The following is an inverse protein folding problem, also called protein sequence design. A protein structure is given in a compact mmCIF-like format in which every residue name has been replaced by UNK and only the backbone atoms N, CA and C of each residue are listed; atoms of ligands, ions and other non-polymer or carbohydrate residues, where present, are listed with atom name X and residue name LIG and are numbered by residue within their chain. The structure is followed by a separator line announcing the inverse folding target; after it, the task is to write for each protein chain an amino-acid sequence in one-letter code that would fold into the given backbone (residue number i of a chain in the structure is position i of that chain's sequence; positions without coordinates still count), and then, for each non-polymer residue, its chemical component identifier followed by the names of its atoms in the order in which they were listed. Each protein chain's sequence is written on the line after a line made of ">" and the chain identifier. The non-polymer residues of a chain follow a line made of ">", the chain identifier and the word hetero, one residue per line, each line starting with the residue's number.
data_IF_981791133782
#
_entry.id   IF_981791133782
#
_cell.length_a   1.000
_cell.length_b   1.000
_cell.length_c   1.000
_cell.angle_alpha   90.00
_cell.angle_beta   90.00
_cell.angle_gamma   90.00
#
_symmetry.space_group_name_H-M   'P 1'
#
loop_
_entity.id
_entity.type
_entity.pdbx_description
1 polymer ?
#
# COMPACT_ATOMS: atom_id res chain seq x y z
N UNK A 1 -40.67 -12.91 4.41
CA UNK A 1 -40.45 -12.08 5.92
C UNK A 1 -39.17 -13.03 6.31
N UNK A 2 -38.12 -11.89 6.49
CA UNK A 2 -37.45 -10.58 6.20
C UNK A 2 -35.98 -11.39 5.83
N UNK A 3 -35.47 -10.81 5.01
CA UNK A 3 -34.20 -10.43 4.52
C UNK A 3 -33.11 -10.37 5.19
N UNK A 4 -31.92 -11.48 5.81
CA UNK A 4 -30.60 -10.93 6.42
C UNK A 4 -29.64 -10.49 5.89
N UNK A 5 -29.45 -9.13 4.99
CA UNK A 5 -28.54 -8.95 4.59
C UNK A 5 -27.34 -8.25 6.01
N UNK A 6 -26.47 -9.41 5.85
CA UNK A 6 -25.25 -9.38 7.12
C UNK A 6 -23.78 -9.59 6.13
N UNK A 7 -23.83 -9.19 4.98
CA UNK A 7 -22.56 -9.87 4.50
C UNK A 7 -21.51 -8.56 4.37
N UNK A 8 -21.99 -7.35 4.46
CA UNK A 8 -20.91 -6.26 4.08
C UNK A 8 -20.66 -5.35 5.21
N UNK A 9 -20.52 -5.92 6.24
CA UNK A 9 -20.01 -4.80 7.91
C UNK A 9 -18.86 -5.99 8.74
N UNK A 10 -18.88 -7.05 8.26
CA UNK A 10 -17.40 -7.76 9.01
C UNK A 10 -16.17 -8.38 8.34
N UNK A 11 -16.02 -7.68 7.48
CA UNK A 11 -15.48 -8.47 6.21
C UNK A 11 -14.10 -7.45 6.03
N UNK A 12 -13.30 -6.39 6.63
CA UNK A 12 -12.59 -5.94 6.17
C UNK A 12 -11.42 -6.02 7.74
N UNK A 13 -11.80 -5.82 8.75
CA UNK A 13 -11.17 -5.90 10.06
C UNK A 13 -10.91 -7.77 10.36
N UNK A 14 -11.58 -8.48 9.67
CA UNK A 14 -10.91 -10.13 9.79
C UNK A 14 -9.89 -10.48 9.00
N UNK A 15 -9.64 -9.97 7.80
CA UNK A 15 -8.52 -9.88 7.17
C UNK A 15 -7.10 -10.10 7.62
N UNK A 16 -6.74 -9.43 8.36
CA UNK A 16 -5.27 -9.22 8.71
C UNK A 16 -5.19 -9.99 10.53
N UNK A 17 -4.43 -11.03 10.59
CA UNK A 17 -4.06 -12.27 11.90
C UNK A 17 -2.89 -11.52 12.20
N UNK A 18 -2.07 -10.24 11.68
CA UNK A 18 -0.53 -9.70 11.82
C UNK A 18 -0.17 -8.46 11.92
N UNK A 19 0.54 -7.80 12.17
CA UNK A 19 1.25 -6.19 11.54
C UNK A 19 1.88 -6.88 10.22
N UNK A 20 1.84 -5.11 9.67
CA UNK A 20 2.79 -4.72 8.38
C UNK A 20 4.09 -4.31 8.84
N UNK A 21 5.27 -5.52 7.92
CA UNK A 21 6.58 -4.21 7.88
C UNK A 21 6.69 -3.71 6.74
N UNK A 22 7.35 -2.75 6.56
CA UNK A 22 8.26 -2.33 5.30
C UNK A 22 9.03 -3.12 5.22
N UNK A 23 9.26 -3.63 3.57
CA UNK A 23 9.97 -4.04 3.07
C UNK A 23 10.53 -2.66 1.90
N UNK A 24 10.44 -1.95 1.49
CA UNK A 24 11.01 -1.29 0.14
C UNK A 24 10.35 -0.24 -0.37
N UNK A 25 10.65 0.87 -0.51
CA UNK A 25 10.11 2.13 -1.14
C UNK A 25 11.14 2.11 -2.84
N UNK A 26 10.19 2.81 -3.76
CA UNK A 26 10.70 3.62 -5.07
C UNK A 26 10.02 4.33 -5.09
N UNK A 27 10.92 5.90 -5.87
CA UNK A 27 10.47 6.86 -5.96
C UNK A 27 10.96 7.78 -7.08
N UNK A 28 10.46 7.35 -8.27
CA UNK A 28 10.43 7.77 -9.57
C UNK A 28 10.36 9.11 -9.83
N UNK A 29 9.14 10.02 -9.51
CA UNK A 29 9.70 11.34 -9.33
C UNK A 29 8.73 11.77 -7.41
N UNK A 30 9.82 13.07 -7.39
CA UNK A 30 9.48 14.02 -6.06
C UNK A 30 10.26 12.90 -4.80
N UNK A 31 10.03 13.23 -3.87
CA UNK A 31 10.54 12.26 -2.44
C UNK A 31 9.78 12.17 -1.31
N UNK A 32 10.10 11.65 -0.37
CA UNK A 32 9.53 11.10 0.71
C UNK A 32 9.86 12.57 1.66
N UNK A 33 8.23 12.87 2.58
CA UNK A 33 8.57 14.36 3.01
C UNK A 33 9.46 13.95 4.55
N UNK A 34 9.26 15.20 5.49
CA UNK A 34 10.25 15.03 6.62
C UNK A 34 9.65 13.53 7.68
N UNK A 35 8.70 13.20 7.25
CA UNK A 35 8.25 11.88 8.09
C UNK A 35 8.56 10.73 7.17
N UNK A 36 9.06 9.39 7.68
CA UNK A 36 9.66 8.52 6.91
C UNK A 36 8.47 7.59 6.64
N UNK A 37 8.23 6.61 6.17
CA UNK A 37 7.33 5.51 5.24
C UNK A 37 7.15 4.72 6.80
N UNK A 38 6.61 4.36 7.74
CA UNK A 38 6.04 3.87 8.66
C UNK A 38 6.61 2.18 8.94
N UNK A 39 7.65 2.21 9.53
CA UNK A 39 8.25 1.11 9.52
C UNK A 39 7.34 -0.40 9.76
N UNK A 40 6.66 -0.26 10.51
CA UNK A 40 5.36 -1.00 11.45
C UNK A 40 4.19 -0.60 11.40
N UNK A 41 3.26 -1.81 11.02
CA UNK A 41 1.75 -1.04 11.48
C UNK A 41 1.20 -2.26 12.38
N UNK A 42 0.44 -1.66 12.87
CA UNK A 42 -0.05 -3.38 13.84
C UNK A 42 -1.41 -3.23 12.96
N UNK A 43 -1.94 -4.21 13.75
CA UNK A 43 -3.36 -4.84 13.14
C UNK A 43 -4.22 -3.90 13.56
N UNK A 44 -5.45 -3.60 13.13
CA UNK A 44 -6.29 -2.34 13.44
C UNK A 44 -5.42 -1.07 13.40
N UNK A 45 -4.42 -0.56 13.55
CA UNK A 45 -3.53 0.56 13.40
C UNK A 45 -3.83 1.20 11.77
N UNK A 46 -3.46 2.30 11.46
CA UNK A 46 -2.91 3.43 10.23
C UNK A 46 -2.26 3.66 10.61
N UNK A 47 -0.90 3.96 9.25
CA UNK A 47 0.12 4.71 9.49
C UNK A 47 -0.41 5.85 8.19
N UNK A 48 0.45 6.74 8.30
CA UNK A 48 0.51 8.07 7.42
C UNK A 48 2.26 8.20 7.08
N UNK A 49 1.85 8.27 5.53
CA UNK A 49 3.67 9.53 5.07
C UNK A 49 2.85 10.24 4.18
N UNK A 50 4.03 11.19 4.21
CA UNK A 50 3.67 12.21 2.78
C UNK A 50 4.92 11.89 1.94
N UNK A 51 4.24 11.95 0.21
CA UNK A 51 5.21 12.13 -0.65
C UNK A 51 4.95 13.18 -1.65
N UNK A 52 6.24 14.02 -1.80
CA UNK A 52 5.87 15.30 -2.32
C UNK A 52 6.81 15.62 -3.55
N UNK A 53 6.30 15.80 -4.86
CA UNK A 53 7.17 16.62 -5.66
C UNK A 53 8.48 16.92 -5.36
N UNK A 54 9.85 17.06 -6.02
CA UNK A 54 10.71 18.06 -6.23
C UNK A 54 10.52 19.55 -5.87
N UNK A 55 11.17 20.44 -5.14
CA UNK A 55 10.51 21.72 -5.64
C UNK A 55 11.68 22.61 -6.83
N UNK A 56 10.68 23.43 -7.60
CA UNK A 56 11.18 23.78 -8.74
C UNK A 56 11.23 22.96 -9.81
N UNK A 57 10.69 21.83 -9.60
CA UNK A 57 10.87 20.71 -10.76
C UNK A 57 9.75 20.34 -11.57
N UNK A 58 8.95 20.71 -12.82
CA UNK A 58 8.02 20.54 -13.44
C UNK A 58 7.54 18.87 -13.71
N UNK A 59 7.80 18.02 -12.85
CA UNK A 59 7.26 16.87 -12.29
C UNK A 59 6.18 16.70 -11.29
N UNK A 60 5.45 15.68 -11.31
CA UNK A 60 4.77 15.25 -10.27
C UNK A 60 5.41 14.38 -8.95
N UNK A 61 4.67 13.63 -8.34
CA UNK A 61 4.75 12.81 -7.23
C UNK A 61 4.28 11.60 -7.50
N UNK A 62 5.31 10.54 -7.96
CA UNK A 62 5.10 9.23 -8.24
C UNK A 62 6.17 8.46 -7.28
N UNK A 63 5.39 6.89 -6.83
CA UNK A 63 6.04 6.37 -6.01
C UNK A 63 5.49 5.17 -5.44
N UNK A 64 5.99 4.47 -5.39
CA UNK A 64 5.89 2.66 -4.89
C UNK A 64 5.94 2.32 -3.48
N UNK A 65 5.37 1.68 -2.54
CA UNK A 65 5.82 1.31 -1.36
C UNK A 65 5.50 -0.27 -1.27
N UNK A 66 6.40 -0.89 -0.60
CA UNK A 66 5.80 -2.51 -0.37
C UNK A 66 5.70 -2.36 1.09
N UNK A 67 4.79 -3.28 1.36
CA UNK A 67 4.46 -3.66 2.99
C UNK A 67 4.63 -5.46 3.11
N UNK A 68 5.18 -5.99 3.64
CA UNK A 68 5.04 -7.86 4.33
C UNK A 68 3.99 -7.70 5.61
N UNK A 69 3.47 -8.70 5.13
CA UNK A 69 3.18 -9.82 6.80
C UNK A 69 2.51 -10.43 6.29
N UNK A 70 1.71 -11.27 7.34
CA UNK A 70 0.76 -12.58 7.28
C UNK A 70 -0.45 -12.48 7.10
N UNK A 71 -1.23 -13.30 5.80
CA UNK A 71 -2.51 -13.48 5.87
C UNK A 71 -3.64 -14.59 6.51
N UNK A 72 -4.30 -14.27 6.54
CA UNK A 72 -5.43 -15.25 7.08
C UNK A 72 -5.08 -16.90 7.35
N UNK A 73 -4.38 -17.28 6.28
CA UNK A 73 -3.68 -18.38 5.93
C UNK A 73 -2.44 -18.95 6.69
N UNK A 74 -1.68 -17.81 7.43
CA UNK A 74 -0.25 -17.64 8.05
C UNK A 74 0.92 -18.03 6.81
N UNK A 75 0.54 -17.50 5.72
CA UNK A 75 1.49 -17.22 4.60
C UNK A 75 1.50 -15.72 3.95
N UNK A 76 2.83 -15.28 4.35
CA UNK A 76 3.78 -14.29 3.89
C UNK A 76 3.10 -13.57 2.74
N UNK A 77 2.52 -12.65 2.29
CA UNK A 77 2.29 -12.09 1.50
C UNK A 77 2.91 -10.04 1.15
N UNK A 78 2.99 -9.80 0.18
CA UNK A 78 3.31 -8.38 -0.15
C UNK A 78 2.46 -7.16 -0.60
N UNK A 79 2.51 -6.31 -0.18
CA UNK A 79 1.24 -5.74 -0.64
C UNK A 79 1.94 -4.14 -1.07
N UNK A 80 1.66 -3.84 -2.00
CA UNK A 80 2.15 -2.73 -2.69
C UNK A 80 0.93 -1.84 -3.13
N UNK A 81 1.18 -0.46 -2.29
CA UNK A 81 0.80 1.01 -2.57
C UNK A 81 1.40 1.76 -3.85
N UNK A 82 0.77 1.91 -5.08
CA UNK A 82 1.76 2.90 -5.49
C UNK A 82 0.87 4.25 -6.01
N UNK A 83 1.17 5.17 -6.81
CA UNK A 83 1.00 6.45 -6.93
C UNK A 83 1.51 6.97 -7.91
N UNK A 84 0.49 7.68 -8.65
CA UNK A 84 1.01 8.88 -9.88
C UNK A 84 -0.09 10.07 -9.98
N UNK A 85 0.62 11.11 -9.30
CA UNK A 85 0.31 12.39 -8.99
C UNK A 85 0.84 13.37 -10.01
N UNK A 86 0.52 13.65 -11.09
CA UNK A 86 1.37 13.98 -12.60
C UNK A 86 1.18 15.74 -11.91
N UNK A 87 1.96 16.22 -12.87
CA UNK A 87 2.46 18.16 -12.93
C UNK A 87 1.55 18.19 -13.87
N UNK A 88 1.16 17.48 -14.81
CA UNK A 88 0.28 18.38 -15.52
C UNK A 88 -1.16 17.86 -15.73
N UNK A 89 -1.91 18.57 -15.34
CA UNK A 89 -3.21 18.14 -15.03
C UNK A 89 -4.21 18.43 -15.83
N UNK A 90 -4.08 19.40 -17.39
CA UNK A 90 -4.66 18.93 -18.31
C UNK A 90 -4.29 17.91 -19.22
N UNK A 91 -3.93 17.17 -18.67
CA UNK A 91 -3.65 15.76 -19.73
C UNK A 91 -3.53 14.53 -18.98
N UNK A 92 -3.69 14.60 -17.11
CA UNK A 92 -3.57 13.06 -16.89
C UNK A 92 -4.43 13.77 -15.76
N UNK A 93 -4.28 12.41 -15.12
CA UNK A 93 -5.59 12.55 -13.50
C UNK A 93 -4.62 11.95 -12.55
N UNK A 94 -5.04 11.66 -11.36
CA UNK A 94 -4.33 10.94 -10.09
C UNK A 94 -4.76 9.84 -10.24
N UNK A 95 -3.48 8.72 -10.24
CA UNK A 95 -3.91 7.36 -9.78
C UNK A 95 -3.51 6.96 -8.86
N UNK A 96 -4.21 6.13 -8.06
CA UNK A 96 -3.79 4.86 -6.72
C UNK A 96 -3.72 3.61 -7.20
N UNK A 97 -3.21 2.45 -7.08
CA UNK A 97 -3.03 1.11 -7.29
C UNK A 97 -2.73 0.65 -5.98
N UNK A 98 -3.52 -0.37 -5.88
CA UNK A 98 -3.40 -1.22 -4.76
C UNK A 98 -3.20 -2.46 -4.74
N UNK A 99 -2.10 -3.31 -4.75
CA UNK A 99 -2.07 -4.42 -5.29
C UNK A 99 -1.96 -5.06 -3.87
N UNK A 100 -3.23 -5.85 -3.30
CA UNK A 100 -3.49 -6.86 -2.09
C UNK A 100 -3.26 -8.24 -2.49
N UNK A 101 -1.78 -8.30 -2.36
CA UNK A 101 -1.07 -9.42 -1.97
C UNK A 101 -0.66 -10.62 -3.54
N UNK A 102 0.75 -10.16 -3.14
CA UNK A 102 1.76 -10.96 -4.00
C UNK A 102 2.01 -12.61 -2.74
N UNK A 103 1.55 -13.53 -3.32
CA UNK A 103 1.79 -14.57 -2.58
C UNK A 103 2.89 -15.51 -3.83
N UNK A 104 4.30 -15.06 -3.27
CA UNK A 104 5.47 -16.01 -3.89
C UNK A 104 5.35 -17.65 -3.76
N UNK A 105 4.34 -18.49 -4.20
CA UNK A 105 5.07 -19.91 -4.19
C UNK A 105 6.13 -20.06 -4.02
N UNK A 106 6.75 -20.27 -2.63
CA UNK A 106 7.91 -20.90 -2.18
C UNK A 106 8.60 -22.27 -2.71
N UNK A 107 8.69 -22.46 -4.18
CA UNK A 107 9.08 -23.47 -4.61
C UNK A 107 10.47 -23.55 -4.48
N UNK A 108 11.20 -24.22 -3.49
CA UNK A 108 12.64 -24.41 -3.40
C UNK A 108 13.33 -24.91 -4.81
N UNK A 109 13.76 -24.44 -5.65
CA UNK A 109 14.87 -25.24 -6.21
C UNK A 109 16.10 -25.43 -5.30
N UNK A 110 16.05 -26.70 -4.74
CA UNK A 110 17.32 -27.44 -4.05
C UNK A 110 18.68 -27.40 -4.90
#
# INVERSE_FOLDING_TARGET
>A
MGNWSLHSLLNLQCYWRSHRFFVTDHSWHGHIGPGPYPTRIENGQWGGFLHVKTSGTATGSSAAVVYRGVNNNGQHCDWMAAWSNPWNRSTSDNTVSKIDSFSFPFHLLS
#
